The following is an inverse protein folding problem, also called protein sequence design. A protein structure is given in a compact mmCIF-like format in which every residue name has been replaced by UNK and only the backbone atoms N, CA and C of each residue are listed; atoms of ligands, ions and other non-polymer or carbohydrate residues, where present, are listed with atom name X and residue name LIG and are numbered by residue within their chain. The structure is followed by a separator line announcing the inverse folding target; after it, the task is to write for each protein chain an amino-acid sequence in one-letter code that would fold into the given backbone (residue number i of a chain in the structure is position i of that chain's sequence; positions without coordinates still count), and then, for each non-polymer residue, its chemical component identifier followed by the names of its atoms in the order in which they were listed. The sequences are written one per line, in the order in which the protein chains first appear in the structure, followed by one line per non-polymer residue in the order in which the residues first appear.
data_IF_078998663491
#
_entry.id   IF_078998663491
#
_cell.length_a   1.000
_cell.length_b   1.000
_cell.length_c   1.000
_cell.angle_alpha   90.00
_cell.angle_beta   90.00
_cell.angle_gamma   90.00
#
_symmetry.space_group_name_H-M   'P 1'
#
loop_
_entity.id
_entity.type
_entity.pdbx_description
1 polymer ?
#
# COMPACT_ATOMS: atom_id res chain seq x y z
N UNK A 1 4.72 16.80 1.85
CA UNK A 1 6.02 17.35 2.55
C UNK A 1 5.22 17.44 4.32
N UNK A 2 6.32 16.78 5.06
CA UNK A 2 5.96 16.98 6.69
C UNK A 2 7.62 16.86 7.01
N UNK A 3 7.61 17.18 8.36
CA UNK A 3 8.67 17.48 9.48
C UNK A 3 8.10 16.11 10.40
N UNK A 4 8.74 15.55 10.94
CA UNK A 4 8.21 14.37 11.72
C UNK A 4 9.34 14.27 12.77
N UNK A 5 9.57 13.90 14.21
CA UNK A 5 9.94 13.86 14.96
C UNK A 5 10.60 12.61 15.06
N UNK A 6 11.53 12.60 16.25
CA UNK A 6 12.12 10.57 16.75
C UNK A 6 10.87 9.61 17.29
N UNK A 7 9.86 10.59 17.65
CA UNK A 7 8.78 10.22 18.23
C UNK A 7 7.45 9.67 17.27
N UNK A 8 7.59 10.16 16.22
CA UNK A 8 6.53 9.87 14.89
C UNK A 8 5.84 10.79 15.19
N UNK A 9 6.03 11.97 16.02
CA UNK A 9 5.46 13.45 16.03
C UNK A 9 5.26 14.09 14.89
N UNK A 10 4.21 14.38 13.79
CA UNK A 10 4.25 15.19 12.89
C UNK A 10 4.32 16.67 13.10
N UNK A 11 5.19 17.09 13.28
CA UNK A 11 5.11 18.76 13.50
C UNK A 11 4.31 19.94 12.60
N UNK A 12 5.11 19.83 11.21
CA UNK A 12 4.27 20.13 9.83
C UNK A 12 4.21 19.54 8.95
N UNK A 13 3.20 20.25 8.39
CA UNK A 13 2.76 19.75 6.90
C UNK A 13 2.70 20.61 5.75
N UNK A 14 2.58 19.94 4.75
CA UNK A 14 2.59 20.71 3.52
C UNK A 14 2.12 20.42 2.08
N UNK A 15 1.65 20.61 1.55
CA UNK A 15 1.11 19.67 0.27
C UNK A 15 1.07 20.59 -1.42
N UNK A 16 2.53 19.78 -2.17
CA UNK A 16 2.14 19.98 -3.29
C UNK A 16 1.48 18.97 -4.24
N UNK A 17 0.92 20.02 -5.82
CA UNK A 17 0.25 18.94 -6.59
C UNK A 17 1.15 18.44 -7.52
N UNK A 18 1.67 17.36 -7.79
CA UNK A 18 2.52 16.44 -8.68
C UNK A 18 2.29 17.28 -10.37
N UNK A 19 0.82 17.29 -10.17
CA UNK A 19 0.26 17.54 -11.69
C UNK A 19 0.62 19.28 -12.54
N UNK A 20 0.29 19.91 -11.47
CA UNK A 20 1.39 21.52 -11.35
C UNK A 20 2.81 21.57 -11.87
N UNK A 21 3.77 20.24 -11.68
CA UNK A 21 4.80 20.42 -12.45
C UNK A 21 5.02 19.34 -13.45
N UNK A 22 4.87 19.38 -14.87
CA UNK A 22 4.66 18.56 -16.28
C UNK A 22 6.16 18.48 -16.31
N UNK A 23 7.32 18.89 -15.85
CA UNK A 23 8.51 19.17 -16.23
C UNK A 23 9.15 18.34 -15.06
N UNK A 24 9.53 17.61 -14.94
CA UNK A 24 10.76 17.00 -13.36
C UNK A 24 11.80 18.15 -12.89
N UNK A 25 12.30 18.56 -13.50
CA UNK A 25 13.31 19.54 -12.70
C UNK A 25 12.73 20.33 -12.20
N UNK A 26 11.75 21.37 -13.03
CA UNK A 26 11.17 22.14 -11.99
C UNK A 26 9.83 21.47 -11.07
N UNK A 27 9.81 20.56 -10.91
CA UNK A 27 9.11 19.99 -9.70
C UNK A 27 10.30 19.91 -8.44
N UNK A 28 11.59 18.62 -9.05
CA UNK A 28 12.28 18.88 -8.09
C UNK A 28 12.85 20.03 -7.16
N UNK A 29 13.05 20.91 -8.52
CA UNK A 29 13.75 22.85 -7.60
C UNK A 29 12.22 23.11 -6.83
N UNK A 30 11.66 23.03 -6.84
CA UNK A 30 10.42 22.97 -5.67
C UNK A 30 10.34 22.78 -5.19
N UNK A 31 10.28 21.08 -5.11
CA UNK A 31 10.34 20.21 -4.12
C UNK A 31 11.47 20.36 -3.08
N UNK A 32 12.54 20.84 -3.26
CA UNK A 32 13.62 20.99 -2.43
C UNK A 32 13.63 22.25 -2.26
N UNK A 33 13.23 23.51 -2.52
CA UNK A 33 13.20 24.36 -1.71
C UNK A 33 12.22 24.43 -0.59
N UNK A 34 10.90 23.82 -0.69
CA UNK A 34 9.63 23.35 0.32
C UNK A 34 10.65 22.62 1.03
N UNK A 35 11.44 21.39 1.17
CA UNK A 35 11.41 20.94 2.06
C UNK A 35 12.57 21.76 3.28
N UNK A 36 13.21 22.53 2.31
CA UNK A 36 14.21 23.78 2.91
C UNK A 36 13.40 24.74 4.06
N UNK A 37 12.37 24.96 3.54
CA UNK A 37 11.94 26.03 4.12
C UNK A 37 10.60 25.48 5.33
N UNK A 38 10.26 24.54 4.83
CA UNK A 38 9.53 23.58 6.27
C UNK A 38 10.42 23.30 7.28
N UNK A 39 11.49 22.93 6.95
CA UNK A 39 12.46 22.19 7.95
C UNK A 39 12.90 23.71 9.02
N UNK A 40 13.38 24.70 7.58
CA UNK A 40 13.91 26.12 8.87
C UNK A 40 12.59 26.89 9.60
N UNK A 41 11.22 26.73 9.03
CA UNK A 41 10.14 27.39 9.88
C UNK A 41 9.94 26.46 11.39
N UNK A 42 10.41 25.37 11.11
CA UNK A 42 10.25 24.29 12.27
C UNK A 42 10.99 23.59 13.01
N UNK A 43 11.76 24.36 13.34
CA UNK A 43 12.79 23.62 14.49
C UNK A 43 14.90 24.06 13.50
N UNK A 44 14.50 24.02 12.37
CA UNK A 44 16.11 24.92 11.93
C UNK A 44 16.28 23.38 10.60
N UNK A 45 17.06 23.38 9.60
CA UNK A 45 16.78 22.68 8.81
C UNK A 45 18.25 22.04 8.97
N UNK A 46 19.37 22.33 10.24
CA UNK A 46 20.56 21.51 10.50
C UNK A 46 19.70 20.58 11.72
N UNK A 47 18.82 20.55 12.08
CA UNK A 47 18.69 19.86 13.18
C UNK A 47 17.81 18.65 12.02
N UNK A 48 17.41 18.85 10.45
CA UNK A 48 17.41 17.60 9.64
C UNK A 48 18.68 16.10 9.62
N UNK A 49 18.33 15.69 10.04
CA UNK A 49 18.88 14.05 9.68
C UNK A 49 19.22 13.32 8.34
N UNK A 50 17.67 13.98 7.65
CA UNK A 50 17.54 13.00 6.13
C UNK A 50 15.86 13.28 5.66
N UNK A 51 15.77 12.26 4.50
CA UNK A 51 14.56 12.52 4.07
C UNK A 51 14.42 11.23 3.15
N UNK A 52 13.05 10.84 3.72
CA UNK A 52 12.24 9.50 3.31
C UNK A 52 10.95 9.95 2.15
N UNK A 53 11.35 8.90 1.47
CA UNK A 53 10.12 9.28 0.43
C UNK A 53 9.38 8.14 -0.02
N UNK A 54 7.82 8.21 0.29
CA UNK A 54 6.84 7.16 -0.75
C UNK A 54 6.44 7.75 -1.62
N UNK A 55 6.99 6.40 -2.63
CA UNK A 55 6.64 6.94 -3.90
C UNK A 55 6.03 5.85 -4.60
N UNK A 56 5.43 5.94 -5.74
CA UNK A 56 4.62 4.56 -6.45
C UNK A 56 5.75 4.05 -7.33
N UNK A 57 6.25 2.79 -7.43
CA UNK A 57 6.93 2.39 -8.25
C UNK A 57 8.05 2.49 -7.52
N UNK A 58 8.65 2.93 -6.74
CA UNK A 58 9.77 3.02 -6.13
C UNK A 58 10.96 1.71 -5.68
N UNK A 59 11.95 1.68 -6.27
CA UNK A 59 12.62 1.04 -6.09
C UNK A 59 13.79 1.15 -4.82
N UNK A 60 13.50 0.77 -3.56
CA UNK A 60 14.63 0.98 -2.41
C UNK A 60 15.87 0.72 -3.01
N UNK A 61 16.70 -0.79 -3.77
CA UNK A 61 17.58 -0.58 -3.50
C UNK A 61 18.68 0.70 -4.28
N UNK A 62 17.51 1.13 -5.49
CA UNK A 62 18.33 2.14 -6.84
C UNK A 62 18.00 3.52 -6.59
N UNK A 63 16.76 3.64 -5.08
CA UNK A 63 16.47 5.09 -5.07
C UNK A 63 15.80 5.87 -5.98
N UNK A 64 15.03 4.84 -6.77
CA UNK A 64 14.56 5.36 -7.66
C UNK A 64 13.31 5.52 -8.16
N UNK A 65 12.22 5.90 -9.10
CA UNK A 65 10.73 5.70 -9.22
C UNK A 65 11.40 5.22 -10.81
N UNK A 66 10.51 3.70 -11.12
CA UNK A 66 10.71 3.18 -12.09
C UNK A 66 9.37 3.10 -13.07
N UNK A 67 9.33 3.64 -13.84
CA UNK A 67 7.94 3.56 -14.58
C UNK A 67 6.35 3.45 -14.07
N UNK A 68 6.43 4.42 -13.10
CA UNK A 68 5.29 4.78 -12.92
C UNK A 68 3.83 5.44 -13.18
N UNK A 69 3.12 4.84 -13.30
CA UNK A 69 1.58 4.98 -14.01
C UNK A 69 1.35 6.43 -13.71
N UNK A 70 1.17 6.62 -12.53
CA UNK A 70 0.51 7.52 -11.60
C UNK A 70 1.10 8.58 -11.30
N UNK A 71 2.09 8.95 -11.86
CA UNK A 71 2.53 10.31 -12.27
C UNK A 71 3.16 10.80 -13.48
N UNK A 72 3.24 12.18 -13.72
CA UNK A 72 3.44 12.78 -15.26
C UNK A 72 4.68 12.57 -15.86
N UNK A 73 5.58 12.10 -15.19
CA UNK A 73 7.29 12.15 -15.77
C UNK A 73 7.27 10.50 -15.71
N UNK A 74 7.77 9.83 -16.95
CA UNK A 74 8.09 8.66 -17.55
C UNK A 74 9.62 8.56 -18.10
N UNK A 75 9.83 6.92 -17.43
CA UNK A 75 11.16 6.00 -17.59
C UNK A 75 11.85 6.31 -15.69
N UNK A 76 12.78 6.07 -15.92
CA UNK A 76 13.56 5.35 -14.83
C UNK A 76 14.29 6.95 -14.01
N UNK A 77 13.35 7.83 -13.01
CA UNK A 77 13.92 8.41 -12.15
C UNK A 77 14.48 8.47 -10.97
N UNK A 78 15.93 8.92 -10.96
CA UNK A 78 16.87 8.95 -9.62
C UNK A 78 16.86 9.78 -8.78
N UNK A 79 15.31 9.67 -8.35
CA UNK A 79 14.76 10.80 -7.04
C UNK A 79 15.47 10.78 -5.90
N UNK A 80 16.06 9.52 -5.25
CA UNK A 80 17.10 10.06 -4.15
C UNK A 80 18.60 10.38 -4.50
N UNK A 81 18.80 10.81 -5.93
CA UNK A 81 19.99 11.23 -6.02
C UNK A 81 19.86 12.86 -6.73
N UNK A 82 18.37 13.48 -6.80
CA UNK A 82 18.19 14.19 -7.68
C UNK A 82 17.90 15.26 -6.62
N UNK A 83 17.21 14.58 -5.56
CA UNK A 83 16.90 15.50 -4.11
C UNK A 83 17.74 16.09 -3.41
N UNK A 84 19.31 14.81 -2.94
CA UNK A 84 20.48 14.60 -1.95
C UNK A 84 21.46 15.50 -2.89
N UNK A 85 21.50 15.47 -3.51
CA UNK A 85 22.43 17.01 -4.93
C UNK A 85 22.13 18.05 -4.30
N UNK A 86 20.73 18.44 -4.16
CA UNK A 86 20.08 19.73 -3.85
C UNK A 86 20.00 20.32 -2.67
N UNK A 87 19.74 19.22 -1.92
CA UNK A 87 19.53 19.73 -0.45
C UNK A 87 20.62 19.24 0.67
N UNK A 88 21.59 18.52 0.24
CA UNK A 88 23.07 18.08 0.82
C UNK A 88 22.36 16.96 2.33
N UNK A 89 21.33 16.12 2.14
CA UNK A 89 20.99 15.62 3.08
C UNK A 89 21.33 13.95 2.42
N UNK A 90 20.84 13.20 3.01
CA UNK A 90 20.41 11.76 2.47
C UNK A 90 18.81 11.53 2.51
N UNK A 91 19.01 10.87 1.35
CA UNK A 91 17.48 10.84 0.67
C UNK A 91 17.65 9.32 0.56
N UNK A 92 16.35 8.74 0.91
CA UNK A 92 15.36 7.06 1.04
C UNK A 92 14.50 7.68 0.01
N UNK A 93 14.30 6.85 -0.78
CA UNK A 93 12.89 6.45 -1.52
C UNK A 93 12.79 4.96 -1.96
N UNK A 94 11.15 4.90 -1.04
CA UNK A 94 10.31 3.29 -1.10
C UNK A 94 9.22 3.13 -1.78
N UNK A 95 9.17 2.24 -2.52
CA UNK A 95 7.73 1.80 -2.34
C UNK A 95 6.44 1.96 -1.11
N UNK A 96 5.42 2.18 -1.90
CA UNK A 96 4.50 2.66 -0.33
C UNK A 96 3.93 1.61 0.49
N UNK A 97 3.77 0.68 -0.58
CA UNK A 97 3.73 -1.00 0.19
C UNK A 97 4.57 -1.05 1.81
N UNK A 98 6.29 -0.78 0.87
CA UNK A 98 7.14 -0.78 2.28
C UNK A 98 7.04 0.08 3.24
N UNK A 99 7.07 1.29 2.55
CA UNK A 99 6.89 2.49 3.57
C UNK A 99 5.55 2.15 4.67
N UNK A 100 4.37 1.77 4.15
CA UNK A 100 3.71 1.66 5.12
C UNK A 100 3.93 0.32 5.87
N UNK A 101 5.15 -0.53 5.37
CA UNK A 101 5.26 -2.01 6.53
C UNK A 101 5.97 -0.98 7.51
N UNK A 102 6.87 -0.35 7.41
CA UNK A 102 7.52 0.40 8.09
C UNK A 102 7.00 1.29 8.86
N UNK A 103 5.56 1.80 8.85
CA UNK A 103 5.08 2.27 10.07
C UNK A 103 4.50 1.38 10.64
N UNK A 104 3.91 0.39 10.12
CA UNK A 104 3.14 -0.87 11.05
C UNK A 104 3.73 -1.26 12.26
N UNK A 105 5.46 -1.37 11.27
CA UNK A 105 6.24 -1.98 12.37
C UNK A 105 6.96 -0.85 13.24
N UNK A 106 6.38 -0.14 13.11
CA UNK A 106 7.16 1.54 14.17
C UNK A 106 6.11 1.88 14.97
N UNK A 107 5.09 1.84 14.46
CA UNK A 107 3.74 2.52 15.12
C UNK A 107 2.43 2.45 14.63
N UNK A 108 2.15 0.80 14.42
CA UNK A 108 0.76 0.25 14.27
C UNK A 108 0.77 -0.73 14.06
N UNK A 109 0.01 -1.96 13.74
CA UNK A 109 -0.12 -3.51 14.48
C UNK A 109 1.00 -4.45 14.39
N UNK A 110 1.98 -4.30 13.65
CA UNK A 110 2.96 -5.08 13.68
C UNK A 110 4.21 -5.00 14.91
N UNK A 111 4.08 -3.59 15.45
CA UNK A 111 4.77 -3.21 16.34
C UNK A 111 4.87 -4.51 17.55
N UNK A 112 6.66 -4.84 17.73
CA UNK A 112 6.74 -5.69 18.42
C UNK A 112 7.14 -7.42 17.38
N UNK A 113 6.45 -7.23 16.19
CA UNK A 113 6.77 -8.16 15.70
C UNK A 113 7.47 -8.46 14.62
N UNK A 114 8.47 -9.42 14.16
CA UNK A 114 9.70 -9.44 13.41
C UNK A 114 9.24 -10.19 11.98
N UNK A 115 7.92 -10.98 11.91
CA UNK A 115 7.78 -12.02 10.61
C UNK A 115 6.45 -11.75 10.82
N UNK A 116 5.96 -10.67 9.68
CA UNK A 116 4.58 -10.18 9.01
C UNK A 116 4.43 -10.30 7.75
N UNK A 117 3.49 -9.44 7.56
CA UNK A 117 2.94 -9.15 5.83
C UNK A 117 1.88 -7.98 5.77
N UNK A 118 2.21 -6.88 5.09
CA UNK A 118 1.35 -5.78 5.08
C UNK A 118 0.34 -5.87 3.35
N UNK A 119 -0.84 -5.74 3.23
CA UNK A 119 -1.25 -5.85 2.17
C UNK A 119 -2.40 -4.76 2.03
N UNK A 120 -2.37 -3.97 1.37
CA UNK A 120 -2.74 -2.50 0.83
C UNK A 120 -3.75 -2.88 -0.08
N UNK A 121 -4.97 -2.43 0.46
CA UNK A 121 -6.02 -2.25 -0.49
C UNK A 121 -6.57 -1.19 -0.76
N UNK A 122 -6.58 -1.05 -2.16
CA UNK A 122 -7.33 0.50 -2.26
C UNK A 122 -7.16 0.92 -3.70
N UNK A 123 -7.73 2.38 -4.46
CA UNK A 123 -7.38 2.87 -5.68
C UNK A 123 -6.53 2.66 -6.40
N UNK A 124 -5.36 2.33 -5.64
CA UNK A 124 -3.76 1.67 -6.68
C UNK A 124 -3.57 0.82 -6.74
N UNK A 125 -4.34 -0.56 -6.17
CA UNK A 125 -4.88 -1.72 -6.76
C UNK A 125 -4.78 -2.61 -5.04
N UNK A 126 -3.71 -3.80 -5.53
CA UNK A 126 -2.88 -4.51 -4.21
C UNK A 126 -1.70 -4.00 -4.16
N UNK A 127 -1.04 -3.78 -3.18
CA UNK A 127 0.03 -3.71 -2.88
C UNK A 127 0.55 -4.28 -1.48
N UNK A 128 1.71 -4.97 -1.64
CA UNK A 128 2.07 -5.82 -0.41
C UNK A 128 3.78 -5.71 0.02
N UNK A 129 3.82 -5.87 1.31
CA UNK A 129 5.38 -6.16 1.90
C UNK A 129 5.33 -6.85 2.82
N UNK A 130 6.57 -8.36 2.92
CA UNK A 130 7.16 -8.76 3.32
C UNK A 130 8.05 -8.40 4.40
N UNK A 131 7.61 -8.63 5.74
CA UNK A 131 8.75 -8.45 6.87
C UNK A 131 9.46 -9.77 7.16
N UNK A 132 10.49 -10.44 6.93
CA UNK A 132 11.48 -11.20 7.71
C UNK A 132 12.45 -11.13 8.84
N UNK A 133 12.39 -11.30 9.74
CA UNK A 133 13.80 -11.51 10.66
C UNK A 133 13.59 -9.88 10.78
N UNK A 134 12.87 -9.19 11.23
CA UNK A 134 12.75 -7.94 11.26
C UNK A 134 13.11 -6.67 10.25
N UNK A 135 13.48 -7.06 9.26
CA UNK A 135 13.79 -6.43 7.49
C UNK A 135 12.55 -6.69 6.47
N UNK A 136 12.34 -5.92 5.39
CA UNK A 136 11.74 -5.78 4.55
C UNK A 136 12.40 -6.75 3.88
N UNK A 137 12.06 -8.01 3.22
CA UNK A 137 11.94 -8.78 1.90
C UNK A 137 12.06 -8.02 0.58
N UNK A 138 13.20 -7.67 0.09
CA UNK A 138 13.06 -6.97 -1.21
C UNK A 138 13.09 -7.72 -2.76
N UNK A 139 13.56 -9.18 -2.29
CA UNK A 139 13.91 -9.91 -3.22
C UNK A 139 15.46 -9.09 -4.00
N UNK A 140 16.45 -9.63 -4.81
CA UNK A 140 17.23 -9.39 -5.62
C UNK A 140 16.97 -7.96 -6.37
N UNK A 141 16.06 -7.77 -6.79
CA UNK A 141 15.67 -7.00 -7.63
C UNK A 141 14.64 -5.69 -6.90
N UNK A 142 14.58 -6.14 -5.95
CA UNK A 142 13.43 -5.43 -5.17
C UNK A 142 11.96 -5.26 -5.44
N UNK A 143 11.45 -6.53 -6.14
CA UNK A 143 10.13 -6.58 -6.52
C UNK A 143 9.82 -8.06 -5.39
N UNK A 144 10.11 -8.32 -4.85
CA UNK A 144 9.36 -9.13 -3.68
C UNK A 144 7.96 -8.68 -3.16
N UNK A 145 7.28 -9.83 -2.91
CA UNK A 145 6.04 -9.16 -2.55
C UNK A 145 4.65 -8.38 -3.46
N UNK A 146 4.90 -8.95 -4.68
CA UNK A 146 3.96 -8.73 -5.67
C UNK A 146 2.66 -9.37 -5.59
N UNK A 147 1.64 -9.54 -3.85
CA UNK A 147 0.81 -10.31 -4.34
C UNK A 147 0.10 -9.66 -4.78
N UNK A 148 -0.89 -8.74 -5.32
CA UNK A 148 -2.01 -8.22 -6.06
C UNK A 148 -1.71 -9.31 -7.81
N UNK A 149 -0.79 -9.19 -7.89
CA UNK A 149 -0.22 -9.88 -9.07
C UNK A 149 -0.15 -11.34 -8.70
N UNK A 150 -0.17 -12.02 -8.18
CA UNK A 150 -0.57 -13.52 -7.75
C UNK A 150 -1.28 -14.02 -8.69
N UNK A 151 -1.53 -14.89 -9.43
CA UNK A 151 -2.62 -15.31 -10.41
C UNK A 151 -3.43 -16.72 -9.56
N UNK A 152 -4.75 -16.17 -9.17
CA UNK A 152 -5.40 -16.91 -8.04
C UNK A 152 -6.61 -17.68 -9.19
N UNK A 153 -6.63 -16.95 -10.25
CA UNK A 153 -8.22 -17.77 -11.22
C UNK A 153 -7.36 -17.73 -12.49
N UNK A 154 -6.87 -18.93 -13.01
CA UNK A 154 -6.24 -19.15 -14.35
C UNK A 154 -7.49 -18.69 -15.06
N UNK A 155 -7.23 -18.39 -16.48
CA UNK A 155 -7.51 -17.73 -17.64
C UNK A 155 -9.10 -16.62 -16.91
N UNK A 156 -8.61 -16.14 -15.52
CA UNK A 156 -9.27 -14.99 -15.43
C UNK A 156 -8.89 -13.54 -15.47
N UNK A 157 -9.86 -12.73 -14.95
CA UNK A 157 -9.97 -11.44 -15.36
C UNK A 157 -8.22 -11.02 -16.10
N UNK A 158 -8.09 -10.18 -17.21
CA UNK A 158 -7.19 -9.12 -17.50
C UNK A 158 -6.69 -8.55 -16.58
N UNK A 159 -5.39 -8.38 -15.91
CA UNK A 159 -4.63 -7.52 -15.58
C UNK A 159 -3.91 -6.48 -16.60
N UNK A 160 -3.65 -5.16 -15.68
CA UNK A 160 -2.72 -4.19 -16.15
C UNK A 160 -1.11 -4.58 -16.12
N UNK A 161 -0.62 -5.96 -15.99
CA UNK A 161 0.59 -6.36 -15.58
C UNK A 161 0.99 -7.61 -16.72
N UNK A 162 0.04 -6.79 -17.79
CA UNK A 162 -0.02 -8.16 -18.90
C UNK A 162 -0.52 -9.57 -19.13
N UNK A 163 -0.93 -10.13 -17.76
CA UNK A 163 -1.54 -11.34 -16.97
C UNK A 163 -2.94 -11.21 -17.17
N UNK A 164 -3.44 -12.52 -16.75
CA UNK A 164 -4.91 -13.12 -16.03
C UNK A 164 -4.56 -13.75 -15.08
N UNK A 165 -5.95 -13.12 -14.51
CA UNK A 165 -5.82 -14.31 -12.80
C UNK A 165 -5.35 -13.23 -12.08
N UNK A 166 -5.13 -12.13 -12.06
CA UNK A 166 -4.44 -11.65 -10.92
C UNK A 166 -5.02 -10.99 -9.61
N UNK A 167 -4.45 -11.54 -8.61
CA UNK A 167 -5.47 -11.11 -7.46
C UNK A 167 -6.15 -9.91 -7.10
N UNK A 168 -5.51 -8.83 -7.46
CA UNK A 168 -5.71 -7.42 -7.70
C UNK A 168 -7.02 -6.87 -8.57
N UNK A 169 -7.19 -7.63 -9.43
CA UNK A 169 -8.16 -7.88 -9.99
C UNK A 169 -9.85 -8.15 -9.60
N UNK A 170 -9.94 -8.88 -8.32
CA UNK A 170 -10.96 -9.11 -7.43
C UNK A 170 -10.91 -8.52 -6.65
N UNK A 171 -10.29 -7.60 -5.99
CA UNK A 171 -10.32 -7.47 -4.53
C UNK A 171 -9.55 -6.15 -4.19
N UNK A 172 -9.36 -5.11 -5.30
CA UNK A 172 -8.54 -3.77 -4.93
C UNK A 172 -10.43 -2.91 -5.51
N UNK A 173 -10.57 -1.76 -5.36
CA UNK A 173 -11.70 -0.89 -5.52
C UNK A 173 -12.16 -1.45 -7.21
N UNK A 174 -11.52 -1.36 -8.08
CA UNK A 174 -12.13 -1.56 -9.71
C UNK A 174 -12.28 -3.12 -9.60
N UNK A 175 -12.02 -3.93 -8.83
CA UNK A 175 -12.24 -5.35 -8.27
C UNK A 175 -13.52 -5.76 -8.25
N UNK A 176 -13.68 -4.67 -6.95
CA UNK A 176 -14.80 -5.23 -6.16
C UNK A 176 -16.32 -4.35 -6.99
N UNK A 177 -16.01 -3.25 -7.91
CA UNK A 177 -16.82 -2.66 -8.50
C UNK A 177 -17.17 -3.30 -9.81
N UNK A 178 -16.47 -4.24 -10.14
CA UNK A 178 -16.31 -5.05 -11.66
C UNK A 178 -17.13 -6.20 -11.17
N UNK A 179 -16.88 -6.94 -10.03
CA UNK A 179 -17.75 -8.08 -9.31
C UNK A 179 -19.44 -7.57 -9.51
N UNK A 180 -19.38 -6.25 -8.74
CA UNK A 180 -21.00 -6.03 -8.79
C UNK A 180 -21.85 -5.96 -10.18
N UNK A 181 -20.40 -5.16 -11.22
CA UNK A 181 -20.98 -5.13 -12.53
C UNK A 181 -21.88 -6.35 -13.16
N UNK A 182 -20.70 -7.25 -13.08
CA UNK A 182 -20.66 -8.62 -13.40
C UNK A 182 -22.39 -9.17 -12.68
N UNK A 183 -21.89 -9.55 -11.60
CA UNK A 183 -22.87 -10.10 -10.98
C UNK A 183 -24.31 -9.17 -11.72
N UNK A 184 -25.05 -8.03 -11.60
CA UNK A 184 -25.84 -7.67 -12.20
C UNK A 184 -26.29 -7.87 -13.44
N UNK A 185 -24.98 -7.89 -14.31
CA UNK A 185 -25.25 -8.05 -15.83
C UNK A 185 -25.82 -9.78 -15.80
N UNK A 186 -25.77 -10.72 -15.00
CA UNK A 186 -25.51 -12.07 -15.24
C UNK A 186 -26.96 -12.20 -14.34
N UNK A 187 -27.84 -11.74 -13.68
CA UNK A 187 -28.90 -12.05 -13.19
C UNK A 187 -29.85 -10.51 -12.99
N UNK A 188 -31.43 -10.75 -13.47
CA UNK A 188 -32.31 -9.69 -13.03
C UNK A 188 -32.71 -9.57 -11.81
N UNK A 189 -32.13 -10.19 -10.91
CA UNK A 189 -31.96 -10.20 -9.27
C UNK A 189 -32.21 -8.73 -8.76
N UNK A 190 -33.62 -8.17 -7.99
CA UNK A 190 -33.88 -6.68 -7.39
C UNK A 190 -32.52 -6.64 -6.95
N UNK A 191 -31.59 -5.49 -7.01
CA UNK A 191 -30.81 -5.25 -6.16
C UNK A 191 -30.76 -3.27 -6.03
N UNK A 192 -30.48 -2.99 -4.72
CA UNK A 192 -30.10 -1.58 -4.29
C UNK A 192 -29.02 -1.21 -5.26
N UNK A 193 -27.57 -1.76 -5.71
CA UNK A 193 -26.70 -0.87 -6.40
C UNK A 193 -27.71 -1.09 -7.74
N UNK A 194 -28.40 -1.36 -8.15
CA UNK A 194 -29.01 -0.97 -9.55
C UNK A 194 -29.15 0.63 -10.09
N UNK A 195 -29.86 1.08 -8.26
CA UNK A 195 -30.50 2.58 -8.63
C UNK A 195 -29.23 3.42 -8.38
N UNK A 196 -28.04 2.88 -7.70
CA UNK A 196 -26.91 3.73 -7.30
C UNK A 196 -26.35 4.82 -8.68
N UNK A 197 -26.53 5.69 -8.54
CA UNK A 197 -25.91 6.79 -9.68
C UNK A 197 -24.01 6.59 -9.65
N UNK A 198 -23.49 6.14 -9.08
CA UNK A 198 -21.64 5.76 -8.24
C UNK A 198 -21.84 4.27 -7.80
N UNK A 199 -20.87 3.28 -8.36
CA UNK A 199 -20.99 2.41 -7.85
C UNK A 199 -19.42 2.71 -7.33
N UNK A 200 -19.06 2.71 -5.96
CA UNK A 200 -17.96 2.40 -5.22
C UNK A 200 -17.97 0.97 -4.13
N UNK A 201 -16.87 0.67 -3.78
CA UNK A 201 -16.47 -0.15 -2.25
C UNK A 201 -17.82 0.27 -1.11
N UNK A 202 -17.48 1.70 -0.77
CA UNK A 202 -18.45 1.72 0.01
C UNK A 202 -20.22 2.11 -0.45
N UNK A 203 -20.46 2.23 -1.35
CA UNK A 203 -21.54 2.22 -1.79
C UNK A 203 -22.37 1.14 -2.08
N UNK A 204 -21.47 0.06 -2.27
CA UNK A 204 -21.58 -1.51 -2.57
C UNK A 204 -22.33 -1.79 -0.87
N UNK A 205 -20.80 -1.33 -0.03
CA UNK A 205 -20.91 -2.15 1.45
C UNK A 205 -22.68 -1.29 2.06
N UNK A 206 -22.88 0.05 2.08
CA UNK A 206 -24.11 0.49 2.54
C UNK A 206 -25.33 -0.50 1.87
N UNK A 207 -25.20 -0.72 1.02
CA UNK A 207 -26.23 -1.54 0.30
C UNK A 207 -26.20 -3.42 1.27
N UNK A 208 -24.85 -3.45 1.37
CA UNK A 208 -25.06 -4.65 1.96
C UNK A 208 -25.64 -4.44 2.98
N UNK A 209 -25.69 -3.20 4.16
CA UNK A 209 -26.06 -2.85 5.52
C UNK A 209 -27.43 -2.69 5.41
N UNK A 210 -28.23 -2.43 4.48
CA UNK A 210 -29.74 -2.66 4.03
C UNK A 210 -30.12 -4.07 3.74
N UNK A 211 -29.40 -5.39 3.64
CA UNK A 211 -30.06 -6.35 3.59
C UNK A 211 -30.00 -6.68 1.79
N UNK A 212 -29.31 -6.09 0.99
CA UNK A 212 -29.05 -6.34 -0.52
C UNK A 212 -27.92 -7.81 -0.68
N UNK A 213 -28.55 -9.00 -0.93
CA UNK A 213 -28.49 -10.10 -1.25
C UNK A 213 -27.13 -9.95 -2.38
N UNK A 214 -27.17 -9.10 -3.37
CA UNK A 214 -26.35 -9.43 -4.48
C UNK A 214 -25.68 -8.22 -4.09
N UNK A 215 -25.42 -7.49 -3.10
CA UNK A 215 -24.46 -6.28 -2.49
C UNK A 215 -23.36 -8.07 -1.66
N UNK A 216 -24.33 -8.36 -0.78
CA UNK A 216 -23.79 -9.40 0.40
C UNK A 216 -22.77 -10.22 -0.98
N UNK A 217 -22.93 -10.68 -1.91
CA UNK A 217 -22.45 -11.67 -2.76
C UNK A 217 -21.35 -11.37 -3.13
N UNK A 218 -21.34 -9.99 -3.52
CA UNK A 218 -20.06 -8.97 -3.72
C UNK A 218 -18.79 -9.12 -2.67
N UNK A 219 -18.84 -9.17 -2.25
CA UNK A 219 -18.13 -8.97 -0.81
C UNK A 219 -17.65 -10.15 0.16
N UNK A 220 -18.82 -11.67 -0.22
CA UNK A 220 -18.58 -12.80 -0.21
C UNK A 220 -17.31 -13.32 -1.22
N UNK A 221 -17.38 -13.12 -2.55
CA UNK A 221 -16.45 -13.10 -3.42
C UNK A 221 -15.01 -12.45 -3.19
N UNK A 222 -15.25 -11.31 -2.82
CA UNK A 222 -13.94 -10.63 -2.36
C UNK A 222 -13.18 -10.91 -1.35
N UNK A 223 -13.66 -11.45 0.06
CA UNK A 223 -13.21 -12.19 0.62
C UNK A 223 -12.81 -13.87 0.18
N UNK A 224 -13.68 -13.89 -0.33
CA UNK A 224 -13.13 -15.94 -0.82
C UNK A 224 -12.02 -15.35 -1.48
N UNK A 225 -11.64 -14.58 -2.55
CA UNK A 225 -10.55 -14.30 -3.18
C UNK A 225 -9.17 -13.94 -2.47
N UNK A 226 -9.44 -12.73 -1.81
CA UNK A 226 -8.99 -12.46 -0.67
C UNK A 226 -8.28 -13.14 0.72
N UNK A 227 -9.06 -14.20 0.89
CA UNK A 227 -8.29 -15.68 1.91
C UNK A 227 -7.64 -16.49 1.09
N UNK A 228 -8.13 -16.61 0.16
CA UNK A 228 -6.95 -17.40 -1.04
C UNK A 228 -5.30 -16.90 -1.14
N UNK A 229 -5.29 -15.53 -1.37
CA UNK A 229 -4.26 -14.86 -1.61
C UNK A 229 -3.52 -14.72 -0.52
N UNK A 230 -4.11 -14.82 0.71
CA UNK A 230 -3.60 -14.58 1.76
C UNK A 230 -3.42 -15.80 2.60
N UNK A 231 -3.47 -16.72 2.27
CA UNK A 231 -3.48 -18.07 2.69
C UNK A 231 -2.53 -18.39 1.68
N UNK A 232 -1.93 -18.54 0.76
CA UNK A 232 -1.32 -18.63 -0.16
C UNK A 232 0.36 -18.16 0.38
N UNK A 233 0.62 -16.93 1.15
CA UNK A 233 1.36 -15.81 1.15
C UNK A 233 1.54 -16.40 2.63
N UNK A 234 0.42 -16.78 3.76
CA UNK A 234 1.21 -17.27 5.47
C UNK A 234 1.28 -18.52 4.88
N UNK A 235 1.21 -19.47 3.98
CA UNK A 235 1.76 -20.62 3.86
C UNK A 235 3.30 -20.58 3.65
N UNK A 236 3.68 -19.84 2.84
CA UNK A 236 5.19 -19.54 2.31
C UNK A 236 6.11 -18.86 3.10
N UNK A 237 5.26 -18.38 4.11
CA UNK A 237 6.25 -17.18 4.69
C UNK A 237 5.79 -17.31 6.29
N UNK A 238 4.95 -17.84 6.60
CA UNK A 238 4.49 -18.64 8.55
C UNK A 238 4.72 -17.19 8.86
N UNK A 239 4.28 -16.12 8.79
CA UNK A 239 3.92 -14.61 9.73
C UNK A 239 2.93 -15.00 10.69
N UNK A 240 3.89 -13.60 11.67
CA UNK A 240 3.01 -13.70 13.31
C UNK A 240 1.51 -13.28 12.30
N UNK A 241 1.79 -12.34 11.89
CA UNK A 241 0.47 -12.10 11.12
C UNK A 241 0.49 -11.28 9.83
N UNK A 242 -1.11 -10.91 9.13
CA UNK A 242 -1.13 -9.98 7.52
C UNK A 242 -1.94 -9.18 8.34
N UNK A 243 -1.24 -8.10 7.94
CA UNK A 243 -2.04 -6.73 8.50
C UNK A 243 -3.17 -6.00 7.26
N UNK A 244 -4.41 -5.69 7.02
CA UNK A 244 -5.28 -5.03 5.87
C UNK A 244 -4.88 -3.92 6.34
N UNK A 245 -4.32 -3.03 5.11
CA UNK A 245 -4.42 -1.34 5.48
C UNK A 245 -4.73 -0.82 3.69
N UNK A 246 -5.08 0.21 3.85
CA UNK A 246 -5.21 0.99 2.62
C UNK A 246 -6.79 1.56 2.34
N UNK A 247 -7.11 2.16 1.49
CA UNK A 247 -8.59 3.11 1.60
C UNK A 247 -9.43 2.00 2.03
N UNK A 248 -9.74 0.73 1.80
CA UNK A 248 -10.47 -0.13 1.60
C UNK A 248 -10.62 -0.95 3.26
N UNK A 249 -9.58 -0.44 3.59
CA UNK A 249 -9.46 -1.06 5.29
C UNK A 249 -11.30 -0.90 6.26
N UNK A 250 -11.79 0.88 5.53
CA UNK A 250 -12.96 1.04 5.71
C UNK A 250 -13.96 0.17 5.78
N UNK A 251 -13.81 -0.19 4.94
CA UNK A 251 -14.93 -1.29 3.85
C UNK A 251 -14.51 -2.77 4.43
N UNK A 252 -13.65 -2.92 5.29
CA UNK A 252 -13.08 -4.82 5.89
C UNK A 252 -14.04 -5.24 6.52
N UNK A 253 -15.13 -4.87 7.35
CA UNK A 253 -16.34 -4.44 8.20
C UNK A 253 -17.13 -5.78 6.88
N UNK A 254 -17.20 -5.49 5.63
CA UNK A 254 -18.30 -6.38 4.75
C UNK A 254 -17.44 -7.50 4.20
N UNK A 255 -16.05 -8.05 4.32
CA UNK A 255 -15.55 -8.94 3.96
C UNK A 255 -14.65 -9.66 4.86
N UNK A 256 -14.26 -8.86 5.89
CA UNK A 256 -12.90 -9.51 7.21
C UNK A 256 -13.78 -11.10 6.73
N UNK A 257 -14.89 -11.40 7.57
CA UNK A 257 -15.64 -12.47 7.78
C UNK A 257 -15.42 -13.49 6.91
N UNK A 258 -15.87 -13.35 5.80
CA UNK A 258 -15.35 -14.59 4.72
C UNK A 258 -13.96 -14.57 3.96
N UNK A 259 -13.21 -13.33 4.02
CA UNK A 259 -12.05 -13.70 4.22
C UNK A 259 -11.37 -14.40 4.76
N UNK A 260 -11.72 -14.52 6.21
CA UNK A 260 -11.43 -15.66 7.37
C UNK A 260 -11.45 -17.04 6.79
N UNK A 261 -12.87 -17.09 6.75
CA UNK A 261 -13.11 -18.26 6.01
C UNK A 261 -12.28 -18.96 5.37
N UNK A 262 -12.15 -18.18 4.12
CA UNK A 262 -11.47 -18.69 3.20
C UNK A 262 -9.96 -18.85 2.87
N UNK A 263 -9.62 -17.96 3.93
CA UNK A 263 -8.09 -18.32 4.60
C UNK A 263 -7.94 -19.32 5.58
N UNK A 264 -8.66 -19.72 6.62
CA UNK A 264 -8.99 -20.88 7.09
C UNK A 264 -8.61 -22.28 6.43
N UNK A 265 -9.59 -22.29 5.17
CA UNK A 265 -9.75 -23.36 4.27
C UNK A 265 -8.78 -23.98 3.57
N UNK A 266 -8.12 -22.36 3.03
CA UNK A 266 -7.33 -22.57 1.72
C UNK A 266 -5.37 -22.36 1.94
N UNK A 267 -5.35 -22.01 3.48
CA UNK A 267 -3.87 -22.28 4.44
C UNK A 267 -3.34 -23.26 5.20
N UNK A 268 -2.30 -23.65 4.93
CA UNK A 268 -1.60 -25.02 5.47
C UNK A 268 -2.38 -24.95 6.96
N UNK A 269 -2.52 -26.96 6.99
CA UNK A 269 -2.93 -26.88 7.88
C UNK A 269 -2.29 -26.40 9.67
N UNK A 270 -1.13 -26.94 9.49
CA UNK A 270 0.20 -27.10 10.57
C UNK A 270 0.24 -25.46 10.68
N UNK A 271 -0.51 -24.36 10.19
CA UNK A 271 -0.21 -23.01 10.61
C UNK A 271 -1.54 -22.54 11.07
N UNK A 272 -2.76 -22.92 10.28
CA UNK A 272 -4.39 -22.71 10.50
C UNK A 272 -4.50 -22.27 12.38
N UNK A 273 -4.96 -20.91 12.35
CA UNK A 273 -4.99 -20.38 13.71
C UNK A 273 -3.90 -19.75 14.14
N UNK A 274 -2.70 -19.56 13.75
CA UNK A 274 -1.36 -19.19 14.55
C UNK A 274 -1.53 -18.28 13.70
N UNK A 275 -1.29 -17.63 12.54
CA UNK A 275 -1.50 -16.06 11.82
C UNK A 275 -2.63 -15.64 12.09
N UNK A 276 -2.35 -14.41 12.70
CA UNK A 276 -3.17 -13.61 12.62
C UNK A 276 -3.70 -12.24 11.84
N UNK A 277 -5.37 -12.64 11.53
CA UNK A 277 -5.06 -11.35 9.83
C UNK A 277 -5.73 -10.00 11.12
N UNK A 278 -5.05 -8.68 10.23
CA UNK A 278 -5.83 -7.35 11.62
C UNK A 278 -5.53 -6.77 10.57
N UNK A 279 -6.29 -5.87 10.87
CA UNK A 279 -6.69 -4.31 10.25
C UNK A 279 -5.74 -3.53 10.45
N UNK A 280 -5.05 -2.40 10.03
CA UNK A 280 -4.46 -1.09 9.93
C UNK A 280 -5.19 -0.64 11.53
N UNK A 281 -3.98 0.12 12.25
CA UNK A 281 -4.84 1.06 13.54
C UNK A 281 -4.61 2.19 12.97
N UNK A 282 -3.26 2.54 11.83
CA UNK A 282 -2.77 3.63 11.36
C UNK A 282 -3.73 4.45 11.15
N UNK A 283 -4.15 5.91 10.94
CA UNK A 283 -4.57 6.68 9.90
C UNK A 283 -4.13 6.61 8.52
N UNK A 284 -5.52 6.42 7.71
CA UNK A 284 -4.69 6.86 6.01
C UNK A 284 -4.22 8.09 5.38
N UNK A 285 -4.24 8.68 6.14
CA UNK A 285 -3.59 10.04 6.08
C UNK A 285 -2.00 10.13 6.48
N UNK A 286 -1.56 9.65 7.46
CA UNK A 286 -0.43 9.80 8.44
C UNK A 286 0.42 8.77 8.20
N UNK A 287 -0.26 7.46 7.77
CA UNK A 287 0.47 6.51 7.27
C UNK A 287 1.78 6.81 6.72
N UNK A 288 2.00 7.14 5.44
CA UNK A 288 2.56 6.94 4.75
C UNK A 288 3.48 8.21 4.72
N UNK A 289 3.72 9.06 5.92
CA UNK A 289 4.51 10.02 6.48
C UNK A 289 4.92 9.38 7.16
N UNK A 290 4.22 8.49 8.53
CA UNK A 290 5.27 7.96 9.27
C UNK A 290 5.86 6.99 8.68
N UNK A 291 5.52 6.15 8.22
CA UNK A 291 6.54 4.83 7.14
C UNK A 291 7.71 6.01 6.72
N UNK A 292 7.49 7.22 6.05
CA UNK A 292 8.26 7.78 5.40
C UNK A 292 9.13 8.44 6.30
N UNK A 293 8.90 8.63 7.75
CA UNK A 293 9.83 8.75 8.66
C UNK A 293 10.72 7.80 8.91
N UNK A 294 9.86 6.91 9.16
CA UNK A 294 10.89 5.69 9.71
C UNK A 294 11.92 5.10 8.68
N UNK A 295 11.72 4.98 7.04
CA UNK A 295 12.83 4.77 5.96
C UNK A 295 14.09 5.86 5.99
N UNK A 296 13.55 7.38 6.73
CA UNK A 296 14.65 8.23 6.72
C UNK A 296 15.68 7.72 7.95
N UNK A 297 15.01 7.47 8.98
CA UNK A 297 15.96 6.95 10.30
C UNK A 297 16.77 5.59 9.65
N UNK A 298 16.02 4.88 8.79
CA UNK A 298 16.64 3.45 8.38
C UNK A 298 17.98 3.87 7.46
N UNK A 299 18.32 5.06 6.77
CA UNK A 299 19.27 5.50 6.13
C UNK A 299 20.24 5.78 6.67
N UNK A 300 21.33 5.19 6.93
CA UNK A 300 23.21 5.09 7.09
C UNK A 300 23.15 6.39 6.76
N UNK A 301 23.88 7.15 7.26
CA UNK A 301 24.63 8.27 6.33
C UNK A 301 25.86 7.02 5.23
N UNK A 302 24.93 7.81 4.20
CA UNK A 302 26.41 6.92 3.09
C UNK A 302 27.63 8.27 3.00
N UNK A 303 28.55 7.46 3.71
CA UNK A 303 29.63 8.20 4.25
C UNK A 303 30.18 8.36 2.24
N UNK A 304 30.13 9.40 1.52
CA UNK A 304 30.63 9.71 0.55
C UNK A 304 32.08 9.43 0.45
N UNK A 305 32.92 8.76 1.35
CA UNK A 305 34.32 8.75 1.46
C UNK A 305 34.45 7.05 2.11
N UNK A 306 34.08 6.30 1.55
CA UNK A 306 35.20 4.80 1.57
C UNK A 306 36.01 4.74 0.07
#
# INVERSE_FOLDING_TARGET
IAVVDIRGTIIAKEFLNTKDYPVLNNFIEVLSERIVMIAEENGGYEMVRSVGISAPSANFLTGSIENAMNIPWKGVIPLAAMLRDRIGLAVAVGNDAHITALGEKAYGSAHGMESFIVVSLGHGGVGSCIFCNGQPHLGTGGYAGELGHCCIVDGGRPCNCGRQGCLEEYVSDRGIVKTARELMAASDEPSLMRDLETLTPMTIGECCDKGDAMAQKVYQQTGFYLGIGLANYATLMNPDAIILTGELKDASRWFMEPTEESFNEHVFGNIRGKVKLLVSILDNHERDVLGASVLAWTVKEYSLFK
#
